data_IF_914989888161
#
_entry.id   IF_914989888161
#
_cell.length_a   1.000
_cell.length_b   1.000
_cell.length_c   1.000
_cell.angle_alpha   90.00
_cell.angle_beta   90.00
_cell.angle_gamma   90.00
#
_symmetry.space_group_name_H-M   'P 1'
#
loop_
_entity.id
_entity.type
_entity.pdbx_description
1 polymer ?
#
# COMPACT_ATOMS: atom_id res chain seq x y z
N UNK A 1 -4.49 11.09 8.59
CA UNK A 1 -4.26 10.33 7.52
C UNK A 1 -3.33 11.15 6.64
N UNK A 2 -2.12 10.99 6.33
CA UNK A 2 -1.99 11.38 5.09
C UNK A 2 -1.30 10.79 3.47
N UNK A 3 -1.72 11.06 2.48
CA UNK A 3 -1.56 10.43 1.23
C UNK A 3 -0.93 10.65 1.19
N UNK A 4 0.15 9.63 0.55
CA UNK A 4 1.70 10.29 -0.46
C UNK A 4 1.42 9.12 -1.52
N UNK A 5 1.97 10.08 -2.63
CA UNK A 5 1.94 9.37 -4.11
C UNK A 5 3.20 9.09 -4.62
N UNK A 6 3.45 7.43 -4.59
CA UNK A 6 4.70 7.72 -4.65
C UNK A 6 4.52 6.38 -6.11
N UNK A 7 6.46 6.65 -6.85
CA UNK A 7 6.66 6.42 -8.33
C UNK A 7 7.93 5.54 -8.02
N UNK A 8 7.96 4.37 -8.49
CA UNK A 8 9.22 3.77 -8.89
C UNK A 8 10.43 4.07 -9.32
N UNK A 9 11.46 4.32 -8.87
CA UNK A 9 12.02 4.06 -7.36
C UNK A 9 11.65 5.11 -6.12
N UNK A 10 11.82 4.87 -4.85
CA UNK A 10 11.02 5.77 -4.42
C UNK A 10 12.54 6.58 -3.91
N UNK A 11 12.03 7.47 -3.66
CA UNK A 11 13.07 8.92 -3.25
C UNK A 11 13.32 8.94 -1.68
N UNK A 12 14.35 7.95 -0.92
CA UNK A 12 14.40 8.17 0.31
C UNK A 12 14.38 9.74 0.87
N UNK A 13 14.93 10.37 0.25
CA UNK A 13 14.66 12.08 1.03
C UNK A 13 13.40 12.45 0.84
N UNK A 14 12.48 11.81 0.73
CA UNK A 14 10.99 12.05 0.76
C UNK A 14 10.59 12.49 2.35
N UNK A 15 9.95 14.18 2.41
CA UNK A 15 9.34 14.58 4.25
C UNK A 15 8.75 13.82 4.64
N UNK A 16 7.80 13.05 3.62
CA UNK A 16 6.69 12.30 4.29
C UNK A 16 7.01 11.31 4.96
N UNK A 17 8.15 10.07 4.58
CA UNK A 17 8.69 9.53 5.17
C UNK A 17 9.29 8.82 6.35
N UNK A 18 8.37 8.78 7.27
CA UNK A 18 8.64 8.51 9.15
C UNK A 18 10.25 8.24 8.86
N UNK A 19 11.04 8.82 9.87
CA UNK A 19 12.58 8.11 10.34
C UNK A 19 12.51 7.32 11.47
N UNK A 20 10.88 7.06 11.79
CA UNK A 20 11.22 5.87 12.82
C UNK A 20 11.16 4.19 12.45
N UNK A 21 10.95 4.66 10.95
CA UNK A 21 10.71 3.20 10.77
C UNK A 21 8.90 3.09 10.08
N UNK A 22 8.40 2.10 10.12
CA UNK A 22 6.69 1.91 9.58
C UNK A 22 6.43 0.46 9.80
N UNK A 23 5.30 0.44 9.88
CA UNK A 23 4.51 -1.03 9.76
C UNK A 23 3.30 -1.07 8.41
N UNK A 24 3.72 -1.85 7.27
CA UNK A 24 2.91 -1.54 6.38
C UNK A 24 2.45 -2.93 6.11
N UNK A 25 0.90 -2.55 5.50
CA UNK A 25 0.17 -3.40 5.13
C UNK A 25 -0.03 -3.07 3.39
N UNK A 26 0.06 -4.40 2.58
CA UNK A 26 -0.09 -4.20 1.04
C UNK A 26 -0.84 -4.78 0.31
N UNK A 27 -1.87 -4.20 0.03
CA UNK A 27 -2.89 -5.18 -1.04
C UNK A 27 -3.76 -4.27 -1.92
N UNK A 28 -4.18 -4.24 -2.67
CA UNK A 28 -5.07 -4.10 -4.03
C UNK A 28 -6.36 -2.99 -2.87
N UNK A 29 -6.75 -3.18 -1.63
CA UNK A 29 -7.93 -2.92 -0.96
C UNK A 29 -9.29 -2.53 -1.85
N UNK A 30 -9.37 -2.90 -3.04
CA UNK A 30 -10.57 -2.22 -3.92
C UNK A 30 -11.76 -3.68 -3.06
N UNK A 31 -12.54 -2.17 -2.50
CA UNK A 31 -13.90 -2.92 -1.56
C UNK A 31 -13.76 -3.18 -0.58
N UNK A 32 -14.90 -3.30 0.14
CA UNK A 32 -14.95 -3.94 1.65
C UNK A 32 -14.60 -5.48 1.66
N UNK A 33 -13.72 -6.34 1.69
CA UNK A 33 -13.21 -7.42 2.00
C UNK A 33 -13.10 -8.10 3.13
N UNK A 34 -13.59 -9.26 4.16
CA UNK A 34 -13.11 -9.26 5.16
C UNK A 34 -11.48 -9.99 5.38
N UNK A 35 -10.97 -10.20 3.97
CA UNK A 35 -9.66 -10.59 4.37
C UNK A 35 -8.96 -9.49 4.38
N UNK A 36 -9.23 -7.89 3.45
CA UNK A 36 -8.41 -7.03 3.86
C UNK A 36 -8.71 -6.05 4.89
N UNK A 37 -9.62 -6.49 5.52
CA UNK A 37 -10.20 -5.82 7.27
C UNK A 37 -8.87 -6.83 8.11
N UNK A 38 -8.63 -8.60 8.48
CA UNK A 38 -7.90 -8.89 8.68
C UNK A 38 -6.44 -8.58 8.59
N UNK A 39 -6.27 -7.97 7.29
CA UNK A 39 -4.67 -7.66 7.14
C UNK A 39 -4.11 -5.88 7.72
N UNK A 40 -5.29 -5.29 7.26
CA UNK A 40 -5.40 -4.04 8.00
C UNK A 40 -5.64 -4.21 10.14
N UNK A 41 -6.13 -4.74 10.44
CA UNK A 41 -6.42 -5.13 11.62
C UNK A 41 -4.66 -6.02 12.26
N UNK A 42 -4.31 -6.93 11.60
CA UNK A 42 -2.97 -7.75 11.98
C UNK A 42 -1.99 -6.03 12.02
N UNK A 43 -1.70 -5.50 10.81
CA UNK A 43 -1.12 -4.55 10.64
C UNK A 43 -1.14 -3.48 11.93
N UNK A 44 -1.84 -3.02 12.57
CA UNK A 44 -2.37 -2.17 12.80
C UNK A 44 -2.25 -2.84 14.72
N UNK A 45 -1.95 -3.87 15.03
CA UNK A 45 -2.01 -4.57 16.14
C UNK A 45 -0.42 -4.52 16.45
N UNK A 46 0.48 -4.97 14.85
CA UNK A 46 1.82 -5.05 15.08
C UNK A 46 2.45 -3.15 15.39
N UNK A 47 1.91 -2.51 14.39
CA UNK A 47 1.95 -1.03 14.57
C UNK A 47 1.73 -0.41 16.45
N UNK A 48 0.71 -0.76 17.06
CA UNK A 48 0.86 -0.46 18.28
C UNK A 48 1.94 -1.01 19.06
N UNK A 49 2.04 -2.58 18.76
CA UNK A 49 3.39 -2.86 20.15
C UNK A 49 4.45 -2.29 19.40
N UNK A 50 4.56 -2.22 18.66
CA UNK A 50 5.94 -1.81 17.80
C UNK A 50 6.00 -0.16 18.61
N UNK A 51 5.07 0.48 18.84
CA UNK A 51 4.80 2.11 18.68
C UNK A 51 5.64 2.38 17.20
N UNK A 52 5.15 2.02 16.07
CA UNK A 52 5.91 2.23 15.06
C UNK A 52 4.02 2.96 14.24
N UNK A 53 4.36 4.08 13.23
CA UNK A 53 3.03 3.90 12.18
C UNK A 53 2.53 3.43 11.57
N UNK A 54 1.37 2.87 10.91
CA UNK A 54 0.82 2.12 10.14
C UNK A 54 0.36 3.05 9.28
N UNK A 55 1.06 2.16 7.90
CA UNK A 55 0.86 2.91 6.83
C UNK A 55 0.42 1.10 5.77
N UNK A 56 -0.25 2.11 4.98
CA UNK A 56 -0.44 1.21 3.93
C UNK A 56 -0.62 1.57 2.68
N UNK A 57 -0.02 0.59 1.64
CA UNK A 57 0.40 0.99 -0.06
C UNK A 57 -0.77 -0.10 -0.56
N UNK A 58 -1.32 0.72 -1.71
CA UNK A 58 -2.54 0.86 -2.63
C UNK A 58 -2.17 0.75 -3.71
N UNK A 59 -2.72 0.55 -4.91
CA UNK A 59 -1.62 1.30 -6.22
C UNK A 59 -3.37 1.79 -6.97
N UNK A 60 -2.51 2.72 -7.97
CA UNK A 60 -3.60 3.55 -8.95
C UNK A 60 -2.66 3.48 -10.31
N UNK A 61 -3.23 3.22 -10.89
CA UNK A 61 -4.72 2.49 -11.57
C UNK A 61 -4.28 1.02 -10.84
N UNK A 62 -5.45 0.03 -11.06
CA UNK A 62 -5.04 -1.07 -10.58
C UNK A 62 -4.38 -1.72 -11.28
N UNK A 63 -3.61 -2.98 -11.15
CA UNK A 63 -3.04 -3.69 -12.14
C UNK A 63 -3.49 -4.33 -12.82
N UNK A 64 -4.82 -5.13 -12.50
CA UNK A 64 -5.78 -5.85 -13.52
C UNK A 64 -6.00 -4.57 -14.41
N UNK A 65 -6.50 -3.62 -14.31
CA UNK A 65 -6.78 -2.20 -15.38
C UNK A 65 -5.86 -2.01 -16.39
N UNK A 66 -4.33 -2.12 -15.65
CA UNK A 66 -3.20 -2.16 -16.68
C UNK A 66 -2.74 -2.81 -17.31
N UNK A 67 -3.06 -3.78 -17.12
CA UNK A 67 -2.67 -5.09 -17.77
C UNK A 67 -3.79 -5.38 -18.57
N UNK A 68 -4.98 -4.94 -18.63
CA UNK A 68 -6.06 -5.22 -19.83
C UNK A 68 -7.25 -6.32 -19.85
N UNK A 69 -8.00 -6.08 -18.56
CA UNK A 69 -8.59 -6.82 -18.19
C UNK A 69 -10.31 -5.79 -18.29
N UNK A 70 -10.41 -6.22 -19.36
CA UNK A 70 -12.13 -5.19 -19.41
C UNK A 70 -12.81 -5.32 -18.72
N UNK A 71 -13.32 -4.31 -18.70
CA UNK A 71 -14.26 -4.16 -17.84
C UNK A 71 -14.38 -3.93 -16.37
N UNK A 72 -13.14 -4.91 -15.42
CA UNK A 72 -12.97 -4.29 -14.38
C UNK A 72 -12.84 -3.54 -13.86
N UNK A 73 -12.25 -2.08 -14.40
CA UNK A 73 -12.60 -0.79 -13.72
C UNK A 73 -14.08 -0.53 -13.33
N UNK A 74 -15.21 -0.66 -13.67
CA UNK A 74 -16.72 -0.68 -13.28
C UNK A 74 -16.74 -1.22 -11.85
N UNK A 75 -15.79 -2.28 -11.44
CA UNK A 75 -16.16 -3.08 -10.26
C UNK A 75 -15.30 -2.75 -9.18
N UNK A 76 -14.16 -1.48 -9.53
CA UNK A 76 -13.27 -1.22 -8.78
C UNK A 76 -13.65 -0.08 -7.53
N UNK A 77 -13.56 0.00 -6.38
CA UNK A 77 -13.67 1.26 -5.06
C UNK A 77 -13.19 2.29 -6.15
N UNK A 78 -13.48 3.68 -5.68
CA UNK A 78 -12.80 4.68 -6.02
C UNK A 78 -11.72 4.88 -5.41
N UNK A 79 -10.92 5.67 -5.96
CA UNK A 79 -9.61 5.85 -4.81
C UNK A 79 -9.77 6.36 -3.59
N UNK A 80 -10.61 7.34 -3.63
CA UNK A 80 -11.16 8.20 -2.32
C UNK A 80 -11.76 6.88 -1.38
N UNK A 81 -12.63 6.79 -1.89
CA UNK A 81 -13.23 5.59 -1.01
C UNK A 81 -12.29 4.90 -0.48
N UNK A 82 -11.47 4.41 -0.96
CA UNK A 82 -10.42 3.55 -0.30
C UNK A 82 -9.45 4.03 0.57
N UNK A 83 -9.45 5.63 0.44
CA UNK A 83 -8.61 6.19 1.62
C UNK A 83 -9.20 6.63 2.76
N UNK A 84 -10.68 6.94 2.67
CA UNK A 84 -11.56 7.23 3.43
C UNK A 84 -11.73 5.53 4.34
N UNK A 85 -11.44 4.62 3.92
CA UNK A 85 -11.85 3.11 4.34
C UNK A 85 -10.38 3.42 5.67
N UNK A 86 -9.15 3.86 5.10
CA UNK A 86 -7.87 3.60 5.73
C UNK A 86 -8.33 4.68 6.85
N UNK A 87 -8.39 5.67 6.55
CA UNK A 87 -8.62 6.98 7.50
C UNK A 87 -9.60 6.06 9.06
N UNK A 88 -10.54 5.64 8.28
CA UNK A 88 -11.32 5.36 9.65
C UNK A 88 -11.00 4.03 10.40
N UNK A 89 -9.77 3.40 9.81
CA UNK A 89 -9.06 1.89 10.61
C UNK A 89 -8.11 2.43 11.12
N UNK A 90 -7.62 3.75 11.25
CA UNK A 90 -6.78 4.44 11.93
C UNK A 90 -5.10 4.44 11.21
N UNK A 91 -5.24 4.57 9.99
CA UNK A 91 -3.92 4.59 8.81
C UNK A 91 -3.38 5.85 9.45
N UNK A 92 -1.93 6.12 9.44
CA UNK A 92 -1.12 7.29 9.87
C UNK A 92 -1.01 7.49 8.16
N UNK A 93 -0.36 6.55 7.12
CA UNK A 93 0.14 7.06 6.12
C UNK A 93 -0.27 5.98 4.66
N UNK A 94 -0.91 6.46 3.72
CA UNK A 94 -1.52 6.02 2.63
C UNK A 94 -0.88 6.36 1.43
N UNK A 95 0.13 5.44 1.08
CA UNK A 95 0.50 5.40 -0.04
C UNK A 95 -0.07 4.61 -1.40
N UNK A 96 0.34 5.64 -2.21
CA UNK A 96 -0.81 5.54 -3.45
C UNK A 96 0.79 5.36 -4.62
N UNK A 97 0.59 4.14 -4.69
CA UNK A 97 2.08 4.00 -6.30
C UNK A 97 1.24 3.64 -7.12
N UNK A 98 1.87 4.66 -8.17
CA UNK A 98 1.63 4.59 -9.64
C UNK A 98 1.79 2.74 -10.33
N UNK A 99 1.21 2.40 -10.77
CA UNK A 99 0.91 0.88 -11.55
C UNK A 99 1.25 1.31 -12.72
N UNK A 100 2.42 0.90 -13.60
CA UNK A 100 2.11 0.85 -14.66
C UNK A 100 2.55 -0.20 -15.55
N UNK A 101 2.82 -0.42 -16.47
CA UNK A 101 3.62 -1.86 -17.27
C UNK A 101 5.37 -2.01 -16.88
N UNK A 102 5.73 -0.94 -16.78
CA UNK A 102 7.48 -0.97 -16.39
C UNK A 102 7.16 -1.18 -14.94
N UNK A 103 6.31 -1.20 -13.86
CA UNK A 103 6.25 -1.12 -12.97
C UNK A 103 6.24 -2.89 -12.70
N UNK A 104 5.05 -3.28 -13.44
CA UNK A 104 4.62 -4.67 -13.65
C UNK A 104 5.83 -6.26 -13.71
N UNK A 105 7.02 -4.79 -14.30
CA UNK A 105 8.11 -6.00 -14.62
C UNK A 105 9.22 -5.95 -13.42
N UNK A 106 8.98 -4.90 -12.56
CA UNK A 106 9.75 -5.17 -10.98
C UNK A 106 9.99 -6.05 -10.74
N UNK A 107 11.41 -6.75 -10.51
CA UNK A 107 11.60 -8.06 -9.71
C UNK A 107 11.18 -7.77 -8.30
N UNK A 108 10.40 -8.81 -7.13
CA UNK A 108 10.44 -9.07 -5.77
C UNK A 108 11.47 -8.52 -5.23
N UNK A 109 12.44 -8.79 -5.77
CA UNK A 109 13.91 -8.25 -5.27
C UNK A 109 14.13 -6.59 -5.20
N UNK A 110 13.64 -6.21 -6.32
CA UNK A 110 13.81 -4.88 -6.69
C UNK A 110 13.18 -4.15 -6.32
N UNK A 111 11.84 -4.54 -6.15
CA UNK A 111 10.34 -3.86 -5.53
C UNK A 111 10.69 -3.47 -3.84
N UNK A 112 11.81 -4.32 -3.15
CA UNK A 112 12.40 -4.90 -1.69
C UNK A 112 13.00 -3.60 -1.77
N UNK A 113 14.04 -3.35 -2.54
CA UNK A 113 15.54 -3.14 -2.41
C UNK A 113 15.31 -0.99 -2.43
N UNK A 114 14.28 -0.90 -3.79
CA UNK A 114 14.15 0.20 -4.07
C UNK A 114 13.17 0.74 -3.82
N UNK A 115 11.70 0.48 -2.79
CA UNK A 115 10.33 0.66 -2.69
C UNK A 115 10.69 0.72 -0.94
N UNK A 116 10.50 -0.67 -0.20
CA UNK A 116 10.31 -0.63 1.15
C UNK A 116 11.72 -0.22 1.46
N UNK A 117 13.10 -0.56 1.42
CA UNK A 117 14.17 0.09 1.68
C UNK A 117 14.21 1.36 2.15
N UNK A 118 13.89 1.81 1.17
CA UNK A 118 13.48 3.69 1.08
C UNK A 118 12.91 4.24 1.91
N UNK A 119 12.05 3.52 2.00
CA UNK A 119 10.67 3.80 2.94
C UNK A 119 10.90 4.07 4.21
N UNK A 120 11.52 2.80 4.87
CA UNK A 120 12.29 2.11 6.07
C UNK A 120 11.20 1.26 6.62
N UNK A 121 10.54 0.48 5.72
CA UNK A 121 9.77 -0.21 6.36
C UNK A 121 10.34 -1.25 7.22
N UNK A 122 9.63 -1.67 8.73
CA UNK A 122 10.08 -2.43 9.67
C UNK A 122 9.35 -3.64 9.39
N UNK A 123 8.30 -3.81 9.04
CA UNK A 123 7.42 -4.84 9.44
C UNK A 123 6.44 -4.76 8.01
N UNK A 124 6.31 -5.90 7.34
CA UNK A 124 5.09 -6.01 6.27
C UNK A 124 4.37 -6.93 6.59
N UNK A 125 3.20 -6.74 6.18
CA UNK A 125 1.83 -8.01 6.07
C UNK A 125 0.96 -7.33 4.96
N UNK A 126 1.59 -8.90 4.56
CA UNK A 126 0.70 -9.29 3.15
C UNK A 126 -0.19 -10.07 3.41
N UNK A 127 -1.77 -10.12 2.84
CA UNK A 127 -2.91 -10.95 2.66
C UNK A 127 -2.27 -12.33 1.89
N UNK A 128 -3.18 -13.84 1.55
CA UNK A 128 -2.64 -14.83 0.64
C UNK A 128 -3.26 -14.22 -0.62
N UNK A 129 -4.24 -13.48 -0.62
CA UNK A 129 -5.05 -12.75 -1.93
C UNK A 129 -4.03 -12.10 -2.57
N UNK A 130 -2.72 -11.47 -1.74
CA UNK A 130 -2.08 -10.43 -2.93
C UNK A 130 -0.99 -11.72 -3.82
N UNK A 131 -1.26 -11.06 -5.11
CA UNK A 131 -0.04 -11.54 -6.09
C UNK A 131 -0.33 -10.98 -6.89
#
# INVERSE_FOLDING_TARGET
MDIVHLFYPVDAGMKEIPDTGQVLAIGDFDGVHLGHRSVLAEAARIAADKRLPLAVMTFNPHPREVLGMEGYARYLAPIHDRMRLFEELGVDLAYVTAFDRAFARVSPEHFIDRMLVPLRIDTVVVGFDFT
#
